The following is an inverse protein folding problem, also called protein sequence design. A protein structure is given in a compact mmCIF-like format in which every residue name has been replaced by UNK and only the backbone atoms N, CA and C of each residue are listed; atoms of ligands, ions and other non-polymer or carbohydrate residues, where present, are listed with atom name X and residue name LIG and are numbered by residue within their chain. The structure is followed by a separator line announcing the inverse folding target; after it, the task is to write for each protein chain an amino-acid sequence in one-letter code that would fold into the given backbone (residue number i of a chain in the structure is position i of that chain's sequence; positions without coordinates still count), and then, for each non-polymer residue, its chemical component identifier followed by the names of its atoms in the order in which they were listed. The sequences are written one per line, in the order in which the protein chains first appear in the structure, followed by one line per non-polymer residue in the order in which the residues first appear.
data_IF_134363970096
#
_entry.id   IF_134363970096
#
_cell.length_a   1.000
_cell.length_b   1.000
_cell.length_c   1.000
_cell.angle_alpha   90.00
_cell.angle_beta   90.00
_cell.angle_gamma   90.00
#
_symmetry.space_group_name_H-M   'P 1'
#
loop_
_entity.id
_entity.type
_entity.pdbx_description
1 polymer ?
#
# COMPACT_ATOMS: atom_id res chain seq x y z
N UNK A 1 -6.79 -15.18 -26.25
CA UNK A 1 -5.46 -16.63 -25.98
C UNK A 1 -4.99 -15.57 -24.50
N UNK A 2 -4.06 -16.92 -24.10
CA UNK A 2 -3.43 -16.82 -23.14
C UNK A 2 -1.82 -16.22 -23.62
N UNK A 3 -1.70 -15.14 -22.74
CA UNK A 3 -0.15 -15.02 -23.03
C UNK A 3 0.82 -15.53 -23.08
N UNK A 4 1.59 -15.85 -24.25
CA UNK A 4 3.25 -16.52 -24.16
C UNK A 4 3.85 -16.10 -23.04
N UNK A 5 4.21 -17.39 -22.19
CA UNK A 5 4.85 -17.59 -20.95
C UNK A 5 6.40 -16.21 -20.64
N UNK A 6 6.79 -16.33 -21.62
CA UNK A 6 7.92 -15.55 -21.73
C UNK A 6 7.43 -14.17 -21.98
N UNK A 7 6.48 -13.52 -22.52
CA UNK A 7 5.94 -12.13 -22.53
C UNK A 7 5.23 -12.04 -21.25
N UNK A 8 4.96 -12.92 -20.33
CA UNK A 8 4.00 -12.63 -19.02
C UNK A 8 5.50 -12.45 -18.00
N UNK A 9 6.54 -13.24 -18.70
CA UNK A 9 7.66 -13.26 -17.54
C UNK A 9 8.63 -12.07 -17.87
N UNK A 10 8.57 -11.45 -19.55
CA UNK A 10 8.96 -9.81 -19.46
C UNK A 10 7.78 -9.20 -18.90
N UNK A 11 6.88 -8.78 -19.03
CA UNK A 11 5.60 -7.75 -18.31
C UNK A 11 5.84 -8.26 -16.90
N UNK A 12 6.36 -8.91 -16.28
CA UNK A 12 6.36 -9.18 -14.30
C UNK A 12 7.98 -8.47 -14.24
N UNK A 13 8.76 -8.52 -14.95
CA UNK A 13 10.41 -8.53 -14.57
C UNK A 13 10.15 -6.70 -14.95
N UNK A 14 9.64 -5.89 -16.15
CA UNK A 14 9.13 -4.82 -16.22
C UNK A 14 9.11 -3.98 -15.08
N UNK A 15 7.61 -4.68 -14.44
CA UNK A 15 6.74 -4.14 -13.37
C UNK A 15 7.81 -3.83 -11.96
N UNK A 16 8.40 -4.78 -12.03
CA UNK A 16 9.58 -5.28 -10.69
C UNK A 16 10.58 -3.98 -10.73
N UNK A 17 10.90 -3.78 -12.30
CA UNK A 17 12.06 -2.94 -12.27
C UNK A 17 11.54 -1.93 -12.16
N UNK A 18 10.53 -0.81 -12.89
CA UNK A 18 9.97 0.48 -12.40
C UNK A 18 9.40 0.92 -11.26
N UNK A 19 8.99 -0.15 -10.42
CA UNK A 19 8.13 0.30 -9.00
C UNK A 19 10.08 0.45 -8.27
N UNK A 20 10.62 -0.76 -8.52
CA UNK A 20 12.03 -0.42 -7.40
C UNK A 20 12.47 0.89 -8.03
N UNK A 21 12.88 1.25 -9.29
CA UNK A 21 13.45 2.23 -9.80
C UNK A 21 12.97 3.67 -9.50
N UNK A 22 11.18 3.87 -9.19
CA UNK A 22 10.35 4.80 -8.69
C UNK A 22 10.82 4.60 -7.48
N UNK A 23 10.90 3.74 -6.47
CA UNK A 23 11.15 3.97 -5.70
C UNK A 23 12.86 4.40 -5.06
N UNK A 24 13.42 4.39 -5.60
CA UNK A 24 15.31 4.32 -5.67
C UNK A 24 14.87 5.96 -5.77
N UNK A 25 14.48 6.49 -7.14
CA UNK A 25 14.31 8.34 -7.20
C UNK A 25 13.79 8.88 -6.46
N UNK A 26 12.51 8.49 -5.89
CA UNK A 26 12.06 9.01 -4.08
C UNK A 26 13.37 9.47 -3.74
N UNK A 27 13.93 8.36 -2.95
CA UNK A 27 14.68 8.69 -2.00
C UNK A 27 16.33 9.38 -2.26
N UNK A 28 16.22 9.33 -3.99
CA UNK A 28 17.83 9.75 -4.66
C UNK A 28 17.34 11.34 -4.54
N UNK A 29 15.85 11.32 -4.53
CA UNK A 29 15.68 13.26 -4.77
C UNK A 29 15.47 13.63 -3.14
N UNK A 30 15.24 13.28 -2.23
CA UNK A 30 15.34 13.57 -0.54
C UNK A 30 16.41 13.71 -0.34
N UNK A 31 17.76 13.15 -0.86
CA UNK A 31 19.22 12.73 -0.37
C UNK A 31 19.97 14.26 -1.10
N UNK A 32 19.43 14.19 -2.70
CA UNK A 32 20.03 15.36 -3.35
C UNK A 32 19.68 16.84 -2.49
N UNK A 33 18.36 17.10 -2.14
CA UNK A 33 17.84 18.19 -1.38
C UNK A 33 18.59 18.28 -0.19
N UNK A 34 18.56 17.19 0.66
CA UNK A 34 19.53 17.36 2.21
C UNK A 34 21.04 17.93 1.58
N UNK A 35 21.31 17.62 0.61
CA UNK A 35 23.04 18.03 -0.20
C UNK A 35 23.06 19.09 -0.64
N UNK A 36 21.59 20.09 -0.74
CA UNK A 36 21.92 20.99 -1.11
C UNK A 36 21.69 21.05 -2.91
N UNK A 37 21.32 19.99 -3.12
CA UNK A 37 21.10 19.62 -4.78
C UNK A 37 19.79 19.81 -5.33
N UNK A 38 18.75 20.80 -5.44
CA UNK A 38 17.46 21.16 -5.30
C UNK A 38 17.36 20.89 -6.56
N UNK A 39 17.66 21.11 -7.90
CA UNK A 39 17.59 20.89 -9.26
C UNK A 39 17.53 19.64 -9.33
N UNK A 40 18.70 19.00 -8.55
CA UNK A 40 19.05 17.67 -8.95
C UNK A 40 17.99 16.54 -8.65
N UNK A 41 17.19 17.00 -7.18
CA UNK A 41 16.03 16.26 -6.09
C UNK A 41 15.04 16.52 -7.68
N UNK A 42 14.59 17.89 -7.99
CA UNK A 42 13.75 17.74 -9.11
C UNK A 42 13.28 17.49 -9.74
N UNK A 43 14.87 16.68 -10.60
CA UNK A 43 14.84 15.91 -11.96
C UNK A 43 14.69 14.42 -11.22
N UNK A 44 15.03 14.20 -10.12
CA UNK A 44 14.61 12.95 -9.73
C UNK A 44 13.25 12.47 -9.31
N UNK A 45 12.18 13.29 -8.80
CA UNK A 45 11.21 13.72 -8.60
C UNK A 45 10.72 13.06 -9.93
N UNK A 46 10.63 14.17 -10.47
CA UNK A 46 10.11 14.43 -12.39
C UNK A 46 10.29 12.73 -13.12
N UNK A 47 11.27 11.97 -12.75
CA UNK A 47 12.02 10.66 -13.99
C UNK A 47 10.91 9.49 -12.55
N UNK A 48 10.96 10.08 -11.59
CA UNK A 48 10.20 9.00 -10.67
C UNK A 48 8.96 8.83 -11.06
N UNK A 49 7.92 9.98 -11.50
CA UNK A 49 6.84 10.10 -11.47
C UNK A 49 6.35 8.99 -12.98
N UNK A 50 7.67 9.60 -13.99
CA UNK A 50 7.81 8.69 -15.29
C UNK A 50 7.74 7.17 -15.13
N UNK A 51 8.25 6.69 -14.32
CA UNK A 51 8.28 5.49 -13.99
C UNK A 51 7.33 4.58 -13.17
N UNK A 52 6.73 5.39 -12.41
CA UNK A 52 5.31 4.95 -11.83
C UNK A 52 4.36 4.58 -13.12
N UNK A 53 4.34 6.04 -13.48
CA UNK A 53 3.79 5.75 -14.89
C UNK A 53 3.86 4.27 -15.92
N UNK A 54 5.10 4.22 -16.39
CA UNK A 54 5.33 2.90 -16.92
C UNK A 54 4.66 1.75 -16.11
N UNK A 55 5.16 1.60 -14.76
CA UNK A 55 4.56 0.46 -13.68
C UNK A 55 3.04 0.00 -14.12
N UNK A 56 2.45 1.51 -13.93
CA UNK A 56 0.56 1.07 -14.63
C UNK A 56 0.41 0.31 -15.44
N UNK A 57 1.25 0.74 -16.48
CA UNK A 57 1.29 0.23 -17.69
C UNK A 57 1.56 -1.39 -17.78
N UNK A 58 2.64 -1.51 -17.33
CA UNK A 58 2.62 -3.17 -17.22
C UNK A 58 1.39 -3.79 -15.94
N UNK A 59 0.77 -3.22 -15.17
CA UNK A 59 0.39 -3.38 -14.11
C UNK A 59 -0.75 -3.86 -15.03
N UNK A 60 -1.58 -2.80 -15.77
CA UNK A 60 -2.89 -3.06 -16.53
C UNK A 60 -2.76 -4.19 -17.53
N UNK A 61 -1.41 -4.44 -18.11
CA UNK A 61 -1.23 -5.28 -19.26
C UNK A 61 -0.97 -6.80 -18.62
N UNK A 62 -0.81 -6.60 -17.27
CA UNK A 62 -0.95 -8.17 -16.33
C UNK A 62 -2.41 -8.42 -15.86
N UNK A 63 -3.37 -7.80 -16.58
CA UNK A 63 -4.64 -7.60 -15.47
C UNK A 63 -5.05 -8.15 -14.05
N UNK A 64 -4.33 -7.21 -13.36
CA UNK A 64 -3.89 -7.04 -11.94
C UNK A 64 -4.95 -6.38 -11.66
N UNK A 65 -6.07 -5.59 -12.40
CA UNK A 65 -6.72 -4.78 -11.71
C UNK A 65 -7.79 -5.97 -10.85
N UNK A 66 -8.10 -5.39 -9.63
CA UNK A 66 -9.40 -5.92 -8.51
C UNK A 66 -10.33 -5.03 -8.16
N UNK A 67 -11.30 -5.48 -8.17
CA UNK A 67 -12.00 -4.52 -7.05
C UNK A 67 -11.90 -4.39 -5.50
N UNK A 68 -12.26 -3.80 -5.07
CA UNK A 68 -11.89 -3.55 -3.66
C UNK A 68 -11.70 -4.54 -2.77
N UNK A 69 -12.97 -5.47 -2.75
CA UNK A 69 -12.53 -6.74 -2.22
C UNK A 69 -11.60 -7.48 -2.18
N UNK A 70 -11.36 -7.70 -3.66
CA UNK A 70 -10.61 -9.01 -4.19
C UNK A 70 -9.22 -8.11 -3.35
N UNK A 71 -8.63 -6.56 -3.96
CA UNK A 71 -7.36 -6.08 -3.42
C UNK A 71 -7.22 -6.23 -2.20
N UNK A 72 -8.04 -6.09 -1.10
CA UNK A 72 -8.26 -6.29 0.24
C UNK A 72 -7.54 -7.27 0.60
N UNK A 73 -8.18 -8.47 -0.04
CA UNK A 73 -8.06 -9.74 0.51
C UNK A 73 -7.08 -10.52 -0.22
N UNK A 74 -6.10 -9.61 -1.33
CA UNK A 74 -4.60 -10.04 -2.14
C UNK A 74 -3.65 -9.66 -0.88
N UNK A 75 -4.35 -8.14 -0.57
CA UNK A 75 -3.25 -7.35 0.41
C UNK A 75 -2.88 -8.59 1.51
N UNK A 76 -4.31 -8.88 2.35
CA UNK A 76 -3.89 -9.63 3.28
C UNK A 76 -2.90 -10.83 3.39
N UNK A 77 -3.57 -11.66 2.00
CA UNK A 77 -2.49 -12.80 1.23
C UNK A 77 -1.38 -12.41 1.40
N UNK A 78 -0.61 -11.13 0.48
CA UNK A 78 0.67 -10.81 0.73
C UNK A 78 1.53 -10.77 2.01
N UNK A 79 1.02 -10.02 2.92
CA UNK A 79 1.24 -9.70 3.93
C UNK A 79 1.49 -10.99 4.71
N UNK A 80 0.48 -11.87 4.82
CA UNK A 80 0.38 -12.92 5.57
C UNK A 80 1.97 -13.86 5.15
N UNK A 81 1.86 -13.99 3.84
CA UNK A 81 3.00 -14.88 3.54
C UNK A 81 4.08 -13.86 3.84
N UNK A 82 4.21 -12.58 3.94
CA UNK A 82 5.74 -11.88 4.19
C UNK A 82 5.70 -12.55 5.71
N UNK A 83 4.88 -11.90 6.76
CA UNK A 83 5.26 -12.16 7.89
C UNK A 83 5.80 -13.56 8.60
N UNK A 84 4.67 -14.83 8.09
CA UNK A 84 4.76 -15.82 8.34
C UNK A 84 5.71 -17.12 7.86
N UNK A 85 6.44 -16.62 6.25
CA UNK A 85 7.09 -17.48 5.51
C UNK A 85 8.52 -16.51 5.29
N UNK A 86 8.05 -15.46 4.49
CA UNK A 86 9.57 -14.78 4.19
C UNK A 86 10.54 -14.60 4.61
N UNK A 87 9.57 -13.24 5.89
CA UNK A 87 10.69 -12.65 6.86
C UNK A 87 10.61 -13.41 8.04
N UNK A 88 9.94 -14.79 8.19
CA UNK A 88 10.60 -15.80 9.13
C UNK A 88 12.00 -16.40 9.02
N UNK A 89 11.60 -17.04 7.93
CA UNK A 89 12.83 -17.69 7.37
C UNK A 89 14.09 -17.01 7.00
N UNK A 90 13.93 -15.53 6.36
CA UNK A 90 15.35 -14.95 6.01
C UNK A 90 15.63 -13.98 7.45
N UNK A 91 15.13 -14.30 8.83
CA UNK A 91 15.34 -14.01 10.35
C UNK A 91 16.37 -15.33 10.86
N UNK A 92 15.76 -16.19 10.33
CA UNK A 92 16.88 -17.71 10.95
C UNK A 92 18.17 -17.92 9.91
N UNK A 93 17.97 -18.06 8.54
CA UNK A 93 19.02 -17.51 7.91
C UNK A 93 20.07 -16.65 8.36
N UNK A 94 19.30 -15.34 8.71
CA UNK A 94 20.73 -14.11 9.50
C UNK A 94 21.20 -14.45 10.53
N UNK A 95 20.27 -15.29 11.07
CA UNK A 95 20.70 -15.57 12.54
C UNK A 95 21.95 -16.48 12.21
N UNK A 96 22.08 -17.82 11.73
CA UNK A 96 22.34 -18.91 11.08
C UNK A 96 24.05 -18.05 10.70
N UNK A 97 23.98 -16.94 9.73
CA UNK A 97 24.91 -16.53 9.01
C UNK A 97 25.88 -15.55 10.47
N UNK A 98 25.28 -15.12 11.52
CA UNK A 98 26.00 -14.31 12.88
C UNK A 98 25.54 -13.03 12.38
N UNK A 99 24.37 -12.40 11.27
CA UNK A 99 23.76 -11.20 10.96
C UNK A 99 22.74 -11.12 12.07
N UNK A 100 23.06 -10.67 13.30
CA UNK A 100 21.92 -10.46 14.62
C UNK A 100 21.14 -9.08 14.23
N UNK A 101 22.05 -8.37 13.67
CA UNK A 101 20.81 -6.94 13.25
C UNK A 101 20.03 -7.35 11.81
N UNK A 102 20.41 -7.64 11.35
CA UNK A 102 19.71 -8.13 9.89
C UNK A 102 18.40 -9.02 10.77
N UNK A 103 18.41 -10.10 11.54
CA UNK A 103 17.85 -10.94 12.08
C UNK A 103 16.69 -10.29 13.07
N UNK A 104 17.20 -9.28 14.08
CA UNK A 104 16.70 -8.76 14.68
C UNK A 104 15.50 -7.71 13.65
N UNK A 105 15.87 -6.99 12.47
CA UNK A 105 15.21 -5.81 11.58
C UNK A 105 13.70 -7.14 11.16
N UNK A 106 14.06 -8.07 10.41
CA UNK A 106 13.30 -9.21 9.75
C UNK A 106 12.08 -9.43 10.83
N UNK A 107 12.38 -10.11 11.79
CA UNK A 107 11.48 -9.83 13.32
C UNK A 107 10.37 -8.73 13.43
N UNK A 108 11.07 -7.97 13.57
CA UNK A 108 10.03 -6.55 14.00
C UNK A 108 9.62 -6.51 12.73
N UNK A 109 10.28 -6.25 11.74
CA UNK A 109 9.27 -6.31 10.27
C UNK A 109 8.12 -6.96 10.40
N UNK A 110 8.36 -8.69 10.32
CA UNK A 110 7.31 -9.61 10.32
C UNK A 110 5.81 -9.37 11.43
N UNK A 111 6.33 -8.50 12.78
CA UNK A 111 5.66 -8.38 13.13
C UNK A 111 4.73 -7.15 12.62
N UNK A 112 4.99 -6.21 11.97
CA UNK A 112 4.23 -5.23 11.04
C UNK A 112 3.50 -5.62 10.21
N UNK A 113 3.99 -6.63 9.53
CA UNK A 113 3.55 -7.23 8.47
C UNK A 113 1.97 -7.63 9.21
N UNK A 114 1.88 -8.49 10.09
CA UNK A 114 1.01 -9.22 11.28
C UNK A 114 -0.10 -8.33 11.07
N UNK A 115 0.13 -7.34 11.76
CA UNK A 115 -0.78 -5.98 12.18
C UNK A 115 -1.25 -5.79 10.53
N UNK A 116 -0.35 -5.44 9.51
CA UNK A 116 -1.09 -5.00 8.21
C UNK A 116 -2.20 -5.82 7.98
N UNK A 117 -1.76 -7.30 7.82
CA UNK A 117 -2.55 -8.26 7.72
C UNK A 117 -3.95 -8.37 8.38
N UNK A 118 -3.77 -7.75 9.47
CA UNK A 118 -4.93 -8.03 10.54
C UNK A 118 -5.81 -6.43 10.52
N UNK A 119 -5.48 -5.62 9.71
CA UNK A 119 -5.80 -4.54 9.30
C UNK A 119 -6.64 -4.48 7.83
N UNK A 120 -6.17 -5.61 6.89
CA UNK A 120 -6.74 -5.57 5.60
C UNK A 120 -8.04 -6.24 5.61
N UNK A 121 -7.53 -7.93 6.78
CA UNK A 121 -8.58 -8.28 6.74
C UNK A 121 -10.08 -8.10 7.34
N UNK A 122 -9.66 -6.88 8.17
CA UNK A 122 -10.97 -6.15 9.38
C UNK A 122 -11.73 -5.35 8.43
N UNK A 123 -10.71 -4.24 7.40
CA UNK A 123 -11.54 -3.85 6.49
C UNK A 123 -12.24 -4.55 5.54
N UNK A 124 -11.86 -5.88 4.66
CA UNK A 124 -12.59 -6.80 4.28
C UNK A 124 -13.73 -7.34 4.70
N UNK A 125 -13.50 -7.68 5.52
CA UNK A 125 -15.10 -7.87 6.28
C UNK A 125 -15.99 -7.34 6.69
N UNK A 126 -15.86 -6.07 6.87
CA UNK A 126 -16.39 -4.58 7.50
C UNK A 126 -16.98 -4.52 5.70
N UNK A 127 -16.08 -4.15 4.87
CA UNK A 127 -16.60 -3.90 3.55
C UNK A 127 -18.06 -5.20 2.69
N UNK A 128 -17.41 -6.64 3.08
CA UNK A 128 -18.21 -7.46 2.36
C UNK A 128 -19.95 -7.99 3.29
N UNK A 129 -19.71 -7.29 4.36
CA UNK A 129 -21.05 -6.69 5.46
C UNK A 129 -21.96 -5.76 5.45
N UNK A 130 -21.03 -4.70 4.41
CA UNK A 130 -21.62 -3.32 4.38
C UNK A 130 -21.89 -2.13 5.41
N UNK A 131 -20.72 -3.07 6.36
CA UNK A 131 -20.20 -1.96 7.64
C UNK A 131 -19.43 -0.94 7.93
N UNK A 132 -19.10 -0.64 6.97
CA UNK A 132 -17.93 0.08 6.43
C UNK A 132 -18.22 1.71 7.13
N UNK A 133 -19.28 1.95 7.17
CA UNK A 133 -19.43 3.25 7.68
C UNK A 133 -20.47 3.11 8.75
N UNK A 134 -20.54 2.32 9.48
CA UNK A 134 -20.95 1.42 11.02
C UNK A 134 -19.97 1.40 12.05
N UNK A 135 -20.65 2.20 12.83
CA UNK A 135 -19.71 2.06 14.18
C UNK A 135 -21.12 1.49 15.33
N UNK A 136 -20.93 0.69 16.18
CA UNK A 136 -21.58 0.10 17.76
C UNK A 136 -21.67 1.16 18.38
N UNK A 137 -20.32 1.84 18.51
CA UNK A 137 -21.07 3.32 19.59
C UNK A 137 -20.73 4.27 18.37
N UNK A 138 -20.77 5.65 18.56
CA UNK A 138 -20.33 7.02 18.40
C UNK A 138 -18.93 7.05 18.11
N UNK A 139 -18.31 7.25 17.00
CA UNK A 139 -17.55 8.15 16.78
C UNK A 139 -17.13 9.20 16.14
N UNK A 140 -15.85 9.57 15.68
CA UNK A 140 -15.42 10.87 14.97
C UNK A 140 -15.29 10.28 13.46
N UNK A 141 -16.07 10.69 12.64
CA UNK A 141 -15.91 10.83 11.31
C UNK A 141 -15.27 12.10 10.66
N UNK A 142 -14.11 11.84 9.92
CA UNK A 142 -13.38 12.93 8.90
C UNK A 142 -14.32 13.15 7.90
N UNK A 143 -14.50 13.88 7.05
CA UNK A 143 -14.45 14.10 5.26
C UNK A 143 -13.26 14.39 5.06
N UNK A 144 -12.95 13.56 4.01
CA UNK A 144 -11.47 13.79 3.58
C UNK A 144 -10.92 15.14 2.52
N UNK A 145 -12.13 15.50 2.01
CA UNK A 145 -12.57 16.11 1.26
C UNK A 145 -12.21 18.11 1.70
N UNK A 146 -12.95 17.97 2.83
CA UNK A 146 -13.11 19.20 3.79
C UNK A 146 -12.83 19.23 5.01
N UNK A 147 -12.81 18.26 5.71
CA UNK A 147 -12.54 18.06 6.71
C UNK A 147 -13.47 18.26 7.69
N UNK A 148 -14.49 18.67 7.86
CA UNK A 148 -15.58 18.23 8.08
C UNK A 148 -15.40 17.21 9.56
N UNK A 149 -16.06 17.26 10.68
CA UNK A 149 -16.20 16.52 11.51
C UNK A 149 -17.24 16.14 11.71
N UNK A 150 -17.95 14.90 11.78
CA UNK A 150 -19.33 14.52 12.21
C UNK A 150 -18.97 13.29 13.42
N UNK A 151 -19.34 13.74 14.69
CA UNK A 151 -19.55 12.67 15.35
C UNK A 151 -21.00 11.74 15.50
N UNK A 152 -20.89 10.69 15.23
CA UNK A 152 -21.59 9.63 15.30
C UNK A 152 -21.76 8.03 15.06
N UNK A 153 -22.99 7.18 14.79
CA UNK A 153 -22.49 5.66 14.81
C UNK A 153 -22.06 5.48 13.29
N UNK A 154 -23.03 6.39 12.55
CA UNK A 154 -22.65 6.47 10.96
C UNK A 154 -22.09 7.92 10.35
N UNK A 155 -21.72 8.19 9.46
CA UNK A 155 -21.73 9.72 8.71
C UNK A 155 -22.37 9.76 7.84
N UNK A 156 -22.54 11.28 7.69
CA UNK A 156 -23.95 11.51 6.84
C UNK A 156 -24.05 10.95 5.50
N UNK A 157 -25.21 10.65 4.42
CA UNK A 157 -24.70 10.12 3.19
C UNK A 157 -24.32 11.30 2.08
N UNK A 158 -24.50 12.41 2.95
CA UNK A 158 -23.75 13.78 1.51
C UNK A 158 -23.36 14.22 2.99
N UNK A 159 -22.37 15.09 2.73
CA UNK A 159 -21.25 15.91 3.63
C UNK A 159 -22.24 17.44 3.46
N UNK A 160 -22.49 18.17 4.67
CA UNK A 160 -23.40 18.93 4.90
C UNK A 160 -22.56 20.98 4.42
N UNK A 161 -21.26 20.48 4.41
CA UNK A 161 -20.25 21.17 4.03
C UNK A 161 -19.99 21.38 2.45
N UNK A 162 -19.17 20.60 1.92
CA UNK A 162 -19.32 20.20 0.71
C UNK A 162 -20.01 19.18 -0.09
N UNK A 163 -20.78 18.82 0.49
CA UNK A 163 -21.65 17.69 -0.94
C UNK A 163 -20.89 16.65 -0.85
N UNK A 164 -19.94 16.20 -0.71
CA UNK A 164 -19.35 14.57 -1.11
C UNK A 164 -19.94 13.76 -0.46
N UNK A 165 -20.36 12.74 -1.25
CA UNK A 165 -21.00 11.42 -0.66
C UNK A 165 -20.25 10.43 0.55
N UNK A 166 -20.89 10.20 1.61
CA UNK A 166 -21.02 9.09 2.32
C UNK A 166 -18.82 8.63 2.36
N UNK A 167 -19.04 7.85 1.03
CA UNK A 167 -17.89 7.51 0.63
C UNK A 167 -16.49 8.29 1.15
N UNK A 168 -16.21 9.67 1.09
CA UNK A 168 -15.64 10.46 1.80
C UNK A 168 -14.95 10.84 2.80
N UNK A 169 -16.26 9.82 3.79
CA UNK A 169 -15.47 9.82 5.50
C UNK A 169 -14.93 8.43 5.89
N UNK A 170 -13.72 8.69 6.65
CA UNK A 170 -12.60 8.52 7.19
C UNK A 170 -13.06 8.17 8.58
N UNK A 171 -13.01 7.16 9.62
CA UNK A 171 -13.07 6.87 10.59
C UNK A 171 -11.58 7.99 11.52
N UNK A 172 -11.66 8.54 12.35
CA UNK A 172 -10.63 9.30 12.93
C UNK A 172 -10.18 8.41 14.45
#
# INVERSE_FOLDING_TARGET
MPMAPKTLQNLKSAFHAETGVYFKYTLWADRARKAGHHAVGTLFDQVARNEWAHAKIWYKRLNQEMDTQEALLAAAGGEHHEWSEMYAQWADEARDEGELAAEKLFRQVAAIEADHEGKFRRMAQQLANGEEFQSAQPVKWVCANCGYLHEGAQPPEICPVCEHPQGYFARQ
#
